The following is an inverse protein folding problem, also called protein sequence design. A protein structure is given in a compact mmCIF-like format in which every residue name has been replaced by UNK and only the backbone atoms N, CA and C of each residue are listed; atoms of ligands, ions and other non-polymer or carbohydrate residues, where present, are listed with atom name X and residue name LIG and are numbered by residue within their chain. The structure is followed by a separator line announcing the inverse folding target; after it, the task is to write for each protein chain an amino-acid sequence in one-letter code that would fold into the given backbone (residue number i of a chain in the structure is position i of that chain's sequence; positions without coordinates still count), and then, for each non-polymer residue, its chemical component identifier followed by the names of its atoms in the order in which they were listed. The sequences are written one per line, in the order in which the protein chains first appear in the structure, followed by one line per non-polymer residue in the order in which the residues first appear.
data_IF_691817477495
#
_entry.id   IF_691817477495
#
_cell.length_a   1.000
_cell.length_b   1.000
_cell.length_c   1.000
_cell.angle_alpha   90.00
_cell.angle_beta   90.00
_cell.angle_gamma   90.00
#
_symmetry.space_group_name_H-M   'P 1'
#
loop_
_entity.id
_entity.type
_entity.pdbx_description
1 polymer ?
#
# COMPACT_ATOMS: atom_id res chain seq x y z
N UNK A 1 -5.58 29.52 -5.78
CA UNK A 1 -5.33 29.76 -4.49
C UNK A 1 -5.89 27.81 -3.89
N UNK A 2 -7.11 27.88 -3.77
CA UNK A 2 -7.81 26.38 -3.70
C UNK A 2 -7.75 24.98 -4.23
N UNK A 3 -6.47 24.78 -4.78
CA UNK A 3 -5.82 23.45 -4.94
C UNK A 3 -5.25 23.09 -4.14
N UNK A 4 -5.27 23.38 -2.33
CA UNK A 4 -4.80 22.66 -1.23
C UNK A 4 -6.26 23.47 -0.60
N UNK A 5 -6.40 22.37 0.53
CA UNK A 5 -7.40 23.09 1.41
C UNK A 5 -6.70 23.83 2.82
N UNK A 6 -7.16 25.11 2.78
CA UNK A 6 -6.68 26.17 3.40
C UNK A 6 -7.44 26.82 4.10
N UNK A 7 -7.57 27.86 5.46
CA UNK A 7 -8.46 28.27 5.82
C UNK A 7 -8.22 29.65 5.09
N UNK A 8 -9.86 29.76 4.86
CA UNK A 8 -10.21 31.41 4.45
C UNK A 8 -11.00 32.31 4.67
N UNK A 9 -11.29 31.78 6.48
CA UNK A 9 -11.64 32.62 7.48
C UNK A 9 -11.44 32.35 8.87
N UNK A 10 -11.22 32.98 9.21
CA UNK A 10 -10.96 32.71 10.78
C UNK A 10 -11.96 33.56 11.45
N UNK A 11 -12.71 32.53 12.75
CA UNK A 11 -13.95 33.02 13.55
C UNK A 11 -13.60 33.09 14.88
N UNK A 12 -14.24 34.01 15.80
CA UNK A 12 -14.17 33.18 17.07
C UNK A 12 -14.33 32.07 17.62
N UNK A 13 -15.62 31.04 16.61
CA UNK A 13 -16.16 29.57 17.20
C UNK A 13 -15.28 29.21 16.51
N UNK A 14 -14.81 29.24 15.63
CA UNK A 14 -14.06 27.77 14.13
C UNK A 14 -13.27 28.80 13.19
N UNK A 15 -13.04 27.81 12.39
CA UNK A 15 -12.32 28.16 11.05
C UNK A 15 -13.05 27.82 10.06
N UNK A 16 -12.63 28.50 9.11
CA UNK A 16 -14.10 28.15 7.03
C UNK A 16 -12.51 27.73 6.55
N UNK A 17 -12.65 26.30 5.75
CA UNK A 17 -11.88 25.67 5.04
C UNK A 17 -12.52 25.88 3.88
N UNK A 18 -11.40 25.61 2.87
CA UNK A 18 -11.93 25.51 1.50
C UNK A 18 -10.56 24.78 0.22
N UNK A 19 -11.23 23.77 -0.45
CA UNK A 19 -10.09 23.09 -0.76
C UNK A 19 -10.01 21.57 -1.47
N UNK A 20 -9.13 20.89 -1.78
CA UNK A 20 -9.84 19.39 -1.89
C UNK A 20 -8.88 18.42 -1.48
N UNK A 21 -9.04 17.30 -1.28
CA UNK A 21 -8.18 16.23 -0.76
C UNK A 21 -8.18 15.10 -2.01
N UNK A 22 -7.54 14.52 -2.26
CA UNK A 22 -7.28 13.23 -3.63
C UNK A 22 -7.13 12.23 -3.08
N UNK A 23 -7.43 10.88 -3.74
CA UNK A 23 -7.23 9.59 -3.30
C UNK A 23 -7.21 9.44 -1.73
N UNK A 24 -8.49 9.75 -1.36
CA UNK A 24 -8.93 9.16 -0.01
C UNK A 24 -9.46 7.86 -0.34
N UNK A 25 -8.90 7.31 0.29
CA UNK A 25 -9.74 5.55 0.39
C UNK A 25 -10.96 5.61 1.21
N UNK A 26 -11.67 4.68 0.61
CA UNK A 26 -13.32 4.32 1.89
C UNK A 26 -13.79 5.87 2.39
N UNK A 27 -13.76 7.10 2.23
CA UNK A 27 -13.87 8.16 2.11
C UNK A 27 -15.38 8.69 2.50
N UNK A 28 -16.06 7.67 1.63
CA UNK A 28 -17.88 7.42 1.27
C UNK A 28 -18.47 6.54 2.66
N UNK A 29 -17.41 5.46 3.36
CA UNK A 29 -17.75 4.25 4.31
C UNK A 29 -17.07 4.68 5.51
N UNK A 30 -16.59 5.80 5.58
CA UNK A 30 -15.80 6.12 7.42
C UNK A 30 -16.90 7.24 8.12
N UNK A 31 -16.92 7.51 9.21
CA UNK A 31 -17.65 8.38 10.03
C UNK A 31 -16.87 9.64 9.85
N UNK A 32 -15.81 10.10 9.93
CA UNK A 32 -15.05 11.24 10.18
C UNK A 32 -13.66 10.84 9.50
N UNK A 33 -13.24 12.78 8.88
CA UNK A 33 -12.30 12.52 8.10
C UNK A 33 -11.25 13.36 8.66
N UNK A 34 -9.97 13.20 8.97
CA UNK A 34 -8.84 13.41 9.55
C UNK A 34 -8.19 14.61 8.46
N UNK A 35 -8.12 15.62 8.50
CA UNK A 35 -7.72 16.68 7.83
C UNK A 35 -6.06 16.58 7.88
N UNK A 36 -4.66 16.63 7.10
CA UNK A 36 -3.46 17.01 7.36
C UNK A 36 -2.86 17.96 6.30
N UNK A 37 -1.79 18.11 7.01
CA UNK A 37 -0.95 19.05 5.68
C UNK A 37 0.22 17.34 5.16
N UNK A 38 -0.07 17.28 3.43
CA UNK A 38 0.81 16.75 3.32
C UNK A 38 2.34 16.80 2.58
N UNK A 39 2.88 17.57 3.03
CA UNK A 39 4.15 18.50 3.06
C UNK A 39 4.25 19.80 3.51
N UNK A 40 5.82 20.35 3.73
CA UNK A 40 6.37 21.53 4.72
C UNK A 40 5.70 22.64 4.00
N UNK A 41 5.42 23.42 4.41
CA UNK A 41 5.09 25.13 4.24
C UNK A 41 5.60 26.02 4.33
N UNK A 42 5.89 27.02 3.32
CA UNK A 42 6.65 28.16 3.48
C UNK A 42 6.07 28.70 4.60
N UNK A 43 6.92 29.56 4.69
CA UNK A 43 6.39 30.81 6.13
C UNK A 43 5.49 32.05 5.50
N UNK A 44 5.22 32.14 4.08
CA UNK A 44 4.21 32.97 3.74
C UNK A 44 2.94 31.52 3.43
N UNK A 45 3.03 30.35 3.77
CA UNK A 45 1.61 29.66 3.06
C UNK A 45 1.11 29.12 4.62
N UNK A 46 0.91 30.10 5.49
CA UNK A 46 0.24 29.67 6.74
C UNK A 46 -0.91 29.60 7.12
N UNK A 47 -2.08 30.11 6.26
CA UNK A 47 -3.07 29.34 5.89
C UNK A 47 -3.28 27.98 5.03
N UNK A 48 -2.20 27.10 4.43
CA UNK A 48 -2.39 25.60 4.24
C UNK A 48 -1.83 24.97 5.69
N UNK A 49 -1.14 25.39 6.47
CA UNK A 49 -0.80 24.64 7.65
C UNK A 49 -2.08 24.79 8.58
N UNK A 50 -2.81 23.84 8.42
CA UNK A 50 -3.93 23.87 8.78
C UNK A 50 -4.71 21.69 8.42
N UNK A 51 -5.28 21.55 9.63
CA UNK A 51 -5.34 20.22 10.56
C UNK A 51 -6.50 20.40 11.24
N UNK A 52 -7.59 19.42 11.37
CA UNK A 52 -8.89 19.30 11.91
C UNK A 52 -9.33 18.02 11.53
N UNK A 53 -10.58 17.32 12.33
CA UNK A 53 -11.50 16.21 12.01
C UNK A 53 -12.74 17.00 12.00
N UNK A 54 -13.36 16.32 11.06
CA UNK A 54 -14.61 16.65 10.41
C UNK A 54 -15.64 15.57 9.91
N UNK A 55 -17.14 15.43 10.14
CA UNK A 55 -18.37 14.67 10.02
C UNK A 55 -17.76 14.22 8.20
N UNK A 56 -18.14 13.27 7.63
CA UNK A 56 -18.09 12.91 6.17
C UNK A 56 -19.19 13.57 5.97
N UNK A 57 -20.42 13.82 6.48
CA UNK A 57 -21.76 14.21 6.11
C UNK A 57 -21.97 15.95 6.32
N UNK A 58 -20.45 16.89 6.96
CA UNK A 58 -20.87 17.83 7.21
C UNK A 58 -21.24 18.62 6.06
N UNK A 59 -21.65 19.65 6.15
CA UNK A 59 -22.28 20.49 5.39
C UNK A 59 -21.06 21.43 4.47
N UNK A 60 -21.12 21.48 3.19
CA UNK A 60 -19.84 21.33 2.43
C UNK A 60 -18.73 20.27 2.20
N UNK A 61 -18.70 19.43 2.90
CA UNK A 61 -17.94 18.04 2.58
C UNK A 61 -18.86 17.60 1.20
N UNK A 62 -18.08 17.58 -0.25
CA UNK A 62 -18.68 16.14 -1.07
C UNK A 62 -17.28 15.24 -1.86
N UNK A 63 -17.97 13.89 -1.18
CA UNK A 63 -17.05 13.17 -1.85
C UNK A 63 -17.54 12.24 -3.55
N UNK A 64 -16.41 12.35 -3.93
CA UNK A 64 -16.71 12.04 -5.91
C UNK A 64 -16.06 10.52 -5.72
N UNK A 65 -16.21 9.61 -5.69
CA UNK A 65 -15.85 8.23 -5.61
C UNK A 65 -15.87 7.38 -6.78
N UNK A 66 -14.70 7.15 -7.29
CA UNK A 66 -14.22 5.58 -7.56
C UNK A 66 -14.09 4.30 -7.20
N UNK A 67 -14.93 3.69 -7.85
CA UNK A 67 -14.23 2.08 -7.44
C UNK A 67 -13.72 1.58 -8.73
N UNK A 68 -12.76 0.18 -7.75
CA UNK A 68 -11.94 -0.24 -8.79
C UNK A 68 -12.95 -2.09 -8.87
N UNK A 69 -13.78 -1.93 -8.35
CA UNK A 69 -14.91 -3.23 -8.61
C UNK A 69 -15.95 -2.91 -9.62
N UNK A 70 -16.80 -3.80 -10.30
CA UNK A 70 -17.85 -3.45 -10.57
C UNK A 70 -18.77 -4.17 -9.39
N UNK A 71 -19.87 -3.66 -9.67
CA UNK A 71 -21.01 -4.05 -8.76
C UNK A 71 -21.20 -5.48 -8.68
N UNK A 72 -21.34 -5.99 -9.30
CA UNK A 72 -21.91 -7.58 -9.25
C UNK A 72 -20.22 -8.36 -9.83
N UNK A 73 -19.84 -8.57 -8.55
CA UNK A 73 -18.47 -9.90 -8.94
C UNK A 73 -19.28 -11.21 -8.23
N UNK A 74 -18.86 -12.35 -8.82
CA UNK A 74 -18.78 -13.88 -8.26
C UNK A 74 -17.64 -14.22 -7.79
N UNK A 75 -17.53 -14.81 -6.75
CA UNK A 75 -16.54 -15.52 -5.82
C UNK A 75 -15.61 -16.56 -6.13
N UNK A 76 -16.09 -16.59 -7.40
CA UNK A 76 -15.55 -17.94 -8.19
C UNK A 76 -14.09 -17.38 -9.10
N UNK A 77 -14.81 -16.30 -9.80
CA UNK A 77 -14.17 -15.82 -10.85
C UNK A 77 -13.15 -14.77 -10.26
N UNK A 78 -13.90 -13.91 -9.02
CA UNK A 78 -13.09 -12.85 -8.22
C UNK A 78 -12.91 -12.67 -7.39
N UNK A 79 -12.14 -14.30 -6.01
CA UNK A 79 -12.29 -14.80 -5.01
C UNK A 79 -11.56 -13.50 -4.12
N UNK A 80 -10.98 -12.23 -4.76
CA UNK A 80 -10.86 -11.44 -3.54
C UNK A 80 -11.86 -10.29 -3.86
N UNK A 81 -11.81 -9.61 -4.97
CA UNK A 81 -12.18 -8.25 -5.36
C UNK A 81 -13.61 -8.51 -5.34
N UNK A 82 -14.57 -9.58 -5.34
CA UNK A 82 -15.81 -9.90 -4.52
C UNK A 82 -16.23 -9.44 -3.61
N UNK A 83 -15.24 -9.83 -2.51
CA UNK A 83 -15.48 -9.25 -0.68
C UNK A 83 -14.20 -7.85 -0.89
N UNK A 84 -13.21 -7.46 -1.38
CA UNK A 84 -12.78 -6.41 -1.06
C UNK A 84 -12.95 -5.45 -2.19
N UNK A 85 -13.77 -4.02 -2.45
CA UNK A 85 -14.07 -2.98 -2.95
C UNK A 85 -14.09 -1.81 -1.98
N UNK A 86 -12.79 -1.27 -1.98
CA UNK A 86 -12.79 0.32 -1.30
C UNK A 86 -12.94 1.14 -2.41
N UNK A 87 -14.14 2.39 -2.41
CA UNK A 87 -14.22 3.28 -3.35
C UNK A 87 -12.70 4.51 -2.94
N UNK A 88 -12.07 4.74 -3.64
CA UNK A 88 -11.18 6.23 -3.83
C UNK A 88 -11.58 7.47 -3.86
N UNK A 89 -12.07 8.22 -2.89
CA UNK A 89 -12.53 9.65 -2.65
C UNK A 89 -11.43 10.55 -3.10
N UNK A 90 -12.37 11.38 -4.14
CA UNK A 90 -11.45 12.94 -4.51
C UNK A 90 -12.79 14.07 -3.38
N UNK A 91 -11.99 14.38 -2.32
CA UNK A 91 -13.13 15.09 -1.05
C UNK A 91 -12.85 16.43 -1.23
N UNK A 92 -13.97 17.19 -1.30
CA UNK A 92 -13.67 18.76 -1.74
C UNK A 92 -14.51 19.57 -0.38
N UNK A 93 -13.88 20.20 0.11
CA UNK A 93 -14.46 21.35 1.15
C UNK A 93 -14.98 22.72 0.80
N UNK A 94 -16.36 22.43 0.25
CA UNK A 94 -16.52 24.22 -0.23
C UNK A 94 -17.53 24.78 1.18
N UNK A 95 -16.25 25.60 1.37
CA UNK A 95 -16.48 26.49 2.65
C UNK A 95 -17.54 25.96 4.00
N UNK A 96 -16.77 24.59 4.61
CA UNK A 96 -16.26 24.32 5.39
C UNK A 96 -16.31 24.89 6.92
N UNK A 97 -17.52 25.05 7.74
CA UNK A 97 -16.97 25.62 9.28
C UNK A 97 -16.85 24.24 10.09
N UNK A 98 -14.97 24.58 10.70
CA UNK A 98 -14.54 23.51 11.52
C UNK A 98 -14.64 24.32 12.89
N UNK A 99 -15.55 23.82 13.83
CA UNK A 99 -15.13 24.51 15.20
C UNK A 99 -13.64 24.06 15.61
N UNK A 100 -13.36 24.97 16.66
CA UNK A 100 -12.27 25.03 17.50
C UNK A 100 -11.62 23.55 18.17
N UNK A 101 -12.59 23.15 19.18
CA UNK A 101 -12.46 21.68 19.54
C UNK A 101 -11.86 20.38 18.68
N UNK A 102 -11.80 20.95 17.27
CA UNK A 102 -11.79 19.98 16.42
C UNK A 102 -10.80 20.77 15.12
N UNK A 103 -9.81 21.70 15.69
CA UNK A 103 -8.54 21.96 15.28
C UNK A 103 -6.89 21.74 15.85
N UNK A 104 -6.50 21.29 15.01
CA UNK A 104 -5.34 20.51 15.18
C UNK A 104 -3.96 21.38 15.16
N UNK A 105 -4.26 22.17 14.48
CA UNK A 105 -3.34 22.86 13.91
C UNK A 105 -4.07 24.12 12.50
N UNK A 106 -3.30 25.46 12.45
CA UNK A 106 -4.00 26.59 12.40
C UNK A 106 -3.23 27.55 12.07
N UNK A 107 -2.44 27.34 11.32
CA UNK A 107 -1.19 28.77 10.83
C UNK A 107 0.52 28.41 11.67
N UNK A 108 0.23 27.64 12.17
CA UNK A 108 1.82 26.71 12.82
C UNK A 108 2.44 26.25 11.74
N UNK A 109 3.18 26.96 10.58
CA UNK A 109 3.94 26.81 10.03
C UNK A 109 5.31 25.40 10.18
N UNK A 110 5.99 25.36 11.04
CA UNK A 110 6.78 24.91 11.74
C UNK A 110 6.52 22.97 11.82
N UNK A 111 4.99 23.34 12.56
CA UNK A 111 4.53 21.97 12.70
C UNK A 111 4.02 21.42 11.30
N UNK A 112 3.63 21.78 10.48
CA UNK A 112 2.88 21.38 9.10
C UNK A 112 4.00 20.24 8.97
N UNK A 113 5.50 20.43 8.95
CA UNK A 113 6.75 19.18 8.37
C UNK A 113 6.01 17.78 9.44
N UNK A 114 5.61 18.14 10.73
CA UNK A 114 5.70 16.89 11.90
C UNK A 114 4.29 16.11 10.86
N UNK A 115 3.14 16.94 10.86
CA UNK A 115 2.08 15.91 10.48
C UNK A 115 1.92 15.29 9.62
N UNK A 116 2.91 16.00 7.95
CA UNK A 116 2.72 15.08 6.94
C UNK A 116 4.22 14.02 7.45
N UNK A 117 5.12 13.83 8.07
CA UNK A 117 6.02 13.05 8.44
C UNK A 117 5.42 12.46 9.31
N UNK A 118 4.24 12.31 10.08
CA UNK A 118 3.83 10.94 10.96
C UNK A 118 2.74 10.83 9.71
N UNK A 119 2.00 11.38 9.11
CA UNK A 119 1.18 10.51 8.55
C UNK A 119 1.90 9.48 6.89
N UNK A 120 2.88 10.25 6.86
CA UNK A 120 3.97 9.05 5.82
C UNK A 120 4.33 7.97 6.53
N UNK A 121 4.67 8.62 7.48
CA UNK A 121 5.06 6.97 8.92
C UNK A 121 4.18 5.88 8.71
N UNK A 122 2.78 6.00 9.29
CA UNK A 122 2.06 5.33 9.66
C UNK A 122 1.55 4.60 8.52
N UNK A 123 0.96 5.22 7.20
CA UNK A 123 0.67 4.61 6.10
C UNK A 123 1.79 4.10 5.50
N UNK A 124 2.98 3.96 5.54
CA UNK A 124 4.16 3.60 5.12
C UNK A 124 4.01 1.98 5.78
N UNK A 125 3.68 2.19 6.98
CA UNK A 125 3.79 0.84 8.28
C UNK A 125 2.40 -0.15 7.76
N UNK A 126 1.55 0.56 7.59
CA UNK A 126 0.38 -0.36 7.03
C UNK A 126 0.29 -0.63 5.76
N UNK A 127 0.88 -0.41 5.06
CA UNK A 127 1.44 -0.81 3.92
C UNK A 127 2.69 -1.67 3.73
N UNK A 128 3.51 -1.80 4.19
CA UNK A 128 4.30 -2.78 4.64
C UNK A 128 3.54 -4.05 5.43
N UNK A 129 2.79 -3.96 6.53
CA UNK A 129 1.70 -5.20 7.33
C UNK A 129 0.99 -5.79 5.80
N UNK A 130 0.57 -5.21 5.35
CA UNK A 130 -0.41 -5.67 4.20
C UNK A 130 0.67 -6.61 2.86
N UNK A 131 1.67 -5.68 2.88
CA UNK A 131 2.64 -6.51 1.95
C UNK A 131 3.43 -7.49 2.27
N UNK A 132 4.01 -7.89 3.60
CA UNK A 132 3.93 -9.07 4.06
C UNK A 132 2.70 -10.21 4.13
N UNK A 133 1.37 -9.92 3.75
CA UNK A 133 0.26 -11.01 4.16
C UNK A 133 0.11 -11.18 2.57
N UNK A 134 0.21 -10.11 1.56
CA UNK A 134 0.47 -10.76 0.22
C UNK A 134 1.33 -11.74 -0.40
N UNK A 135 2.55 -10.97 0.00
CA UNK A 135 3.93 -11.54 -0.11
C UNK A 135 4.03 -12.94 -0.27
N UNK A 136 3.49 -13.82 1.15
CA UNK A 136 3.44 -14.94 2.08
C UNK A 136 2.25 -15.86 0.64
N UNK A 137 1.11 -14.73 0.35
CA UNK A 137 0.11 -15.43 -0.32
C UNK A 137 0.63 -15.85 -1.93
N UNK A 138 1.24 -14.83 -1.97
CA UNK A 138 2.13 -14.90 -3.60
C UNK A 138 2.64 -16.19 -3.60
N UNK A 139 3.72 -16.40 -2.53
CA UNK A 139 4.55 -17.58 -2.36
C UNK A 139 3.91 -18.88 -2.71
N UNK A 140 2.56 -18.82 -1.78
CA UNK A 140 1.69 -20.12 -1.89
C UNK A 140 1.03 -20.09 -3.33
N UNK A 141 0.68 -19.15 -3.95
CA UNK A 141 -0.12 -19.43 -5.46
C UNK A 141 1.50 -19.78 -6.28
N UNK A 142 2.18 -19.24 -6.27
CA UNK A 142 3.61 -19.77 -6.69
C UNK A 142 3.75 -21.65 -6.70
N UNK A 143 4.43 -21.44 -5.68
CA UNK A 143 4.10 -23.08 -5.05
C UNK A 143 2.75 -24.41 -5.38
N UNK A 144 1.36 -23.67 -5.60
CA UNK A 144 0.60 -24.46 -6.09
C UNK A 144 0.53 -24.21 -7.91
N UNK A 145 0.10 -23.48 -8.09
CA UNK A 145 0.57 -23.30 -9.28
C UNK A 145 1.73 -24.46 -10.23
N UNK A 146 2.79 -24.20 -9.72
CA UNK A 146 4.26 -25.46 -10.30
C UNK A 146 3.72 -26.59 -9.63
N UNK A 147 3.04 -27.13 -8.73
CA UNK A 147 2.54 -28.37 -7.89
C UNK A 147 1.47 -28.76 -9.08
N UNK A 148 0.18 -27.90 -9.27
CA UNK A 148 -0.63 -28.01 -9.86
C UNK A 148 -0.39 -28.64 -11.44
N UNK A 149 1.22 -28.53 -11.93
CA UNK A 149 1.72 -28.02 -13.48
C UNK A 149 2.09 -29.26 -13.65
N UNK A 150 2.80 -30.16 -12.26
CA UNK A 150 3.92 -31.05 -12.37
C UNK A 150 5.40 -30.64 -12.54
N UNK A 151 5.69 -29.28 -12.13
CA UNK A 151 6.74 -28.65 -12.55
C UNK A 151 7.36 -28.55 -11.41
N UNK A 152 7.25 -29.48 -10.07
CA UNK A 152 7.95 -29.16 -8.85
C UNK A 152 9.86 -29.47 -8.87
N UNK A 153 10.35 -29.83 -10.07
CA UNK A 153 11.32 -30.14 -9.82
C UNK A 153 12.31 -29.38 -10.95
N UNK A 154 11.66 -28.58 -12.04
CA UNK A 154 11.51 -27.48 -12.86
C UNK A 154 12.87 -26.61 -11.92
N UNK A 155 14.16 -26.56 -12.72
CA UNK A 155 15.05 -25.29 -11.80
C UNK A 155 14.71 -23.99 -11.65
N UNK A 156 13.94 -23.88 -13.02
CA UNK A 156 13.85 -22.38 -13.44
C UNK A 156 12.27 -21.75 -12.04
N UNK A 157 11.15 -22.68 -12.07
CA UNK A 157 10.34 -22.60 -11.58
C UNK A 157 10.61 -22.39 -10.03
N UNK A 158 11.67 -23.18 -9.18
CA UNK A 158 12.04 -23.40 -8.07
C UNK A 158 13.24 -21.97 -7.67
N UNK A 159 13.61 -21.69 -8.83
CA UNK A 159 14.25 -20.38 -9.08
C UNK A 159 13.36 -19.14 -8.78
N UNK A 160 12.62 -19.17 -9.36
CA UNK A 160 11.29 -18.25 -9.03
C UNK A 160 10.45 -17.82 -7.90
N UNK A 161 10.60 -19.00 -7.34
CA UNK A 161 9.52 -19.38 -5.89
C UNK A 161 10.80 -18.70 -4.78
N UNK A 162 11.86 -19.15 -4.98
CA UNK A 162 12.96 -18.62 -4.18
C UNK A 162 13.04 -17.49 -4.21
N UNK A 163 13.28 -16.16 -4.98
CA UNK A 163 13.23 -15.09 -5.27
C UNK A 163 11.56 -14.35 -4.30
N UNK A 164 10.63 -14.82 -4.51
CA UNK A 164 9.50 -14.74 -3.91
C UNK A 164 9.48 -14.87 -2.66
N UNK A 165 10.36 -16.24 -2.26
CA UNK A 165 10.52 -16.21 -0.57
C UNK A 165 10.84 -15.47 -0.18
N UNK A 166 12.51 -15.07 -0.93
CA UNK A 166 13.03 -14.13 -0.26
C UNK A 166 12.34 -12.43 -0.15
N UNK A 167 11.87 -12.22 -1.00
CA UNK A 167 11.03 -11.21 -0.81
C UNK A 167 9.99 -10.82 0.22
N UNK A 168 9.22 -11.72 0.36
CA UNK A 168 8.35 -12.16 1.41
C UNK A 168 8.98 -11.72 2.90
N UNK A 169 9.86 -12.93 2.78
CA UNK A 169 10.87 -12.84 4.04
C UNK A 169 11.46 -11.38 4.55
N UNK A 170 12.16 -10.69 3.21
CA UNK A 170 12.55 -9.29 3.33
C UNK A 170 11.67 -8.66 4.28
N UNK A 171 10.33 -8.39 3.38
CA UNK A 171 9.63 -7.44 4.34
C UNK A 171 8.71 -7.71 5.47
N UNK A 172 8.81 -9.19 5.98
CA UNK A 172 8.33 -10.02 7.27
C UNK A 172 9.87 -9.57 8.48
N UNK A 173 10.70 -9.85 8.14
CA UNK A 173 12.13 -9.62 8.84
C UNK A 173 12.28 -7.52 9.23
N UNK A 174 12.42 -6.93 8.00
CA UNK A 174 12.59 -5.24 8.27
C UNK A 174 11.62 -5.08 9.18
N UNK A 175 9.66 -5.81 9.07
CA UNK A 175 8.88 -5.24 9.79
C UNK A 175 8.70 -5.47 11.19
N UNK A 176 9.11 -6.59 11.65
CA UNK A 176 9.94 -6.71 12.57
C UNK A 176 10.68 -6.31 13.39
N UNK A 177 11.85 -6.18 12.63
CA UNK A 177 13.21 -4.61 13.10
C UNK A 177 12.42 -4.04 13.90
N UNK A 178 11.65 -3.22 12.53
CA UNK A 178 11.09 -1.90 12.66
C UNK A 178 10.48 -1.79 13.99
N UNK A 179 9.22 -3.04 14.16
CA UNK A 179 8.48 -2.90 15.52
C UNK A 179 9.60 -3.29 17.31
N UNK A 180 10.75 -4.58 16.73
CA UNK A 180 11.85 -4.49 17.90
C UNK A 180 12.06 -3.09 18.07
N UNK A 181 13.04 -2.59 17.14
CA UNK A 181 13.59 -1.32 17.63
C UNK A 181 12.74 -0.11 17.34
N UNK A 182 11.44 0.23 17.76
CA UNK A 182 10.65 1.40 18.45
C UNK A 182 10.85 2.74 18.59
N UNK A 183 10.84 3.38 18.31
CA UNK A 183 10.77 5.42 18.96
C UNK A 183 10.09 5.69 20.08
N UNK A 184 10.36 6.17 20.59
CA UNK A 184 9.21 6.99 21.80
C UNK A 184 9.28 8.76 21.46
N UNK A 185 8.22 9.40 21.62
CA UNK A 185 8.24 10.93 21.40
C UNK A 185 8.56 11.32 22.96
N UNK A 186 8.75 12.67 23.15
CA UNK A 186 8.71 12.90 24.72
C UNK A 186 7.19 12.81 25.20
N UNK A 187 6.01 12.63 24.41
CA UNK A 187 4.69 12.55 24.78
C UNK A 187 4.48 10.78 25.80
N UNK A 188 5.55 10.35 25.13
CA UNK A 188 5.44 8.66 25.54
C UNK A 188 5.11 7.70 24.18
N UNK A 189 3.93 8.53 23.35
CA UNK A 189 3.83 8.05 21.63
C UNK A 189 4.86 6.74 21.42
N UNK A 190 4.42 5.54 21.58
CA UNK A 190 5.52 4.74 20.68
C UNK A 190 5.36 5.01 19.15
N UNK A 191 5.94 4.83 18.48
CA UNK A 191 6.22 4.81 16.68
C UNK A 191 7.20 3.69 16.18
N UNK A 192 6.73 3.03 14.94
CA UNK A 192 8.03 1.61 14.51
C UNK A 192 9.28 2.95 14.07
N UNK A 193 10.07 1.69 13.76
CA UNK A 193 11.71 2.95 13.68
C UNK A 193 11.22 2.93 12.23
N UNK A 194 11.53 4.90 12.14
CA UNK A 194 11.59 5.33 11.12
C UNK A 194 11.67 4.89 9.61
N UNK A 195 13.56 4.41 9.63
CA UNK A 195 14.45 4.13 8.79
C UNK A 195 13.83 2.99 8.46
N UNK A 196 13.60 2.33 9.18
CA UNK A 196 13.23 0.78 8.89
C UNK A 196 12.45 0.47 7.88
N UNK A 197 11.37 1.38 8.41
CA UNK A 197 9.82 1.01 7.49
C UNK A 197 10.28 1.77 6.46
N UNK A 198 11.05 2.78 6.29
CA UNK A 198 11.08 3.40 4.91
C UNK A 198 11.94 2.80 4.12
N UNK A 199 12.65 1.63 4.45
CA UNK A 199 13.24 0.68 3.86
C UNK A 199 12.85 -0.31 3.23
N UNK A 200 11.65 -0.93 4.30
CA UNK A 200 10.55 -1.93 4.07
C UNK A 200 9.77 -1.46 3.13
N UNK A 201 9.01 -0.15 3.53
CA UNK A 201 8.14 -0.11 2.29
C UNK A 201 8.69 0.10 0.76
N UNK A 202 9.80 0.73 0.66
CA UNK A 202 10.73 0.53 -0.52
C UNK A 202 11.39 -0.44 -1.38
N UNK A 203 11.20 -1.92 -0.47
CA UNK A 203 11.83 -2.58 -0.77
C UNK A 203 10.37 -3.24 -1.58
N UNK A 204 9.15 -3.11 -0.52
CA UNK A 204 8.09 -3.57 -1.03
C UNK A 204 7.50 -2.97 -2.31
N UNK A 205 7.82 -1.67 -2.42
CA UNK A 205 7.16 -0.80 -4.11
C UNK A 205 8.11 -1.16 -4.84
N UNK A 206 9.60 -0.86 -4.71
CA UNK A 206 10.34 -1.38 -6.13
C UNK A 206 10.85 -2.95 -6.76
N UNK A 207 10.02 -3.78 -5.44
CA UNK A 207 10.09 -5.29 -6.43
C UNK A 207 9.20 -5.87 -6.58
N UNK A 208 7.88 -5.28 -6.32
CA UNK A 208 6.24 -5.62 -6.12
C UNK A 208 5.86 -6.19 -7.76
N UNK A 209 6.21 -5.78 -8.64
CA UNK A 209 5.86 -5.38 -10.32
C UNK A 209 7.29 -7.13 -10.73
N UNK A 210 8.28 -6.76 -10.02
CA UNK A 210 9.16 -8.24 -10.48
C UNK A 210 8.33 -9.71 -9.87
N UNK A 211 7.79 -9.34 -8.40
CA UNK A 211 7.33 -10.58 -7.68
C UNK A 211 6.05 -10.81 -8.33
N UNK A 212 5.18 -10.04 -8.86
CA UNK A 212 4.00 -10.12 -10.08
C UNK A 212 4.36 -10.84 -11.28
N UNK A 213 4.60 -10.43 -11.54
CA UNK A 213 5.93 -10.89 -13.11
C UNK A 213 6.41 -12.60 -12.72
N UNK A 214 7.26 -12.90 -11.51
CA UNK A 214 7.28 -14.20 -11.53
C UNK A 214 5.90 -15.39 -11.73
N UNK A 215 5.49 -14.60 -10.72
CA UNK A 215 3.97 -15.27 -10.79
C UNK A 215 2.79 -15.62 -12.03
N UNK A 216 2.72 -14.82 -12.93
CA UNK A 216 2.83 -14.59 -14.17
C UNK A 216 3.26 -15.74 -14.92
N UNK A 217 4.87 -15.11 -14.86
CA UNK A 217 5.90 -16.78 -15.79
C UNK A 217 5.06 -17.87 -15.24
N UNK A 218 4.85 -18.18 -14.01
CA UNK A 218 5.07 -19.33 -13.84
C UNK A 218 3.37 -19.95 -14.17
N UNK A 219 2.16 -19.14 -14.17
CA UNK A 219 0.73 -19.20 -14.23
C UNK A 219 0.80 -19.67 -15.57
N UNK A 220 1.54 -18.38 -16.61
CA UNK A 220 1.44 -18.65 -17.97
C UNK A 220 -0.05 -18.38 -18.43
N UNK A 221 -0.84 -18.37 -19.90
CA UNK A 221 -1.33 -17.64 -20.45
C UNK A 221 -2.93 -18.23 -19.10
N UNK A 222 -2.90 -19.12 -18.70
CA UNK A 222 -4.28 -19.30 -18.08
C UNK A 222 -4.62 -18.52 -17.04
N UNK A 223 -3.31 -17.79 -16.64
CA UNK A 223 -4.39 -16.67 -15.68
C UNK A 223 -4.91 -15.82 -16.45
N UNK A 224 -5.26 -15.64 -17.59
CA UNK A 224 -6.27 -14.29 -18.18
C UNK A 224 -6.88 -15.36 -19.11
N UNK A 225 -6.85 -16.50 -19.22
CA UNK A 225 -7.94 -17.30 -20.65
C UNK A 225 -8.51 -18.25 -20.16
N UNK A 226 -8.58 -18.54 -18.61
CA UNK A 226 -9.71 -19.64 -17.82
C UNK A 226 -10.71 -19.19 -18.20
N UNK A 227 -11.77 -20.38 -18.14
CA UNK A 227 -12.91 -20.29 -18.86
C UNK A 227 -13.55 -19.90 -17.02
N UNK A 228 -14.78 -19.48 -17.25
CA UNK A 228 -15.55 -18.43 -16.42
C UNK A 228 -16.38 -19.75 -15.32
N UNK A 229 -16.82 -19.95 -14.04
CA UNK A 229 -17.47 -20.72 -13.26
C UNK A 229 -18.83 -21.57 -13.84
N UNK A 230 -19.23 -20.62 -15.00
CA UNK A 230 -20.51 -20.63 -15.40
C UNK A 230 -20.09 -21.78 -16.61
N UNK A 231 -19.04 -21.86 -17.31
CA UNK A 231 -18.84 -22.63 -18.45
C UNK A 231 -18.66 -24.07 -17.57
N UNK A 232 -17.59 -24.24 -16.28
CA UNK A 232 -17.52 -25.09 -15.60
C UNK A 232 -18.84 -26.18 -15.35
N UNK A 233 -19.85 -25.18 -15.15
CA UNK A 233 -21.22 -25.69 -14.59
C UNK A 233 -22.11 -25.96 -15.88
N UNK A 234 -21.78 -26.05 -16.85
CA UNK A 234 -22.79 -26.14 -17.78
C UNK A 234 -22.73 -27.49 -18.40
N UNK A 235 -23.28 -28.18 -18.46
CA UNK A 235 -23.93 -29.51 -18.81
C UNK A 235 -23.25 -29.88 -20.22
N UNK A 236 -22.90 -28.95 -20.77
CA UNK A 236 -22.17 -29.10 -22.47
C UNK A 236 -20.86 -28.93 -22.23
N UNK A 237 -20.09 -28.04 -21.71
CA UNK A 237 -18.76 -27.19 -21.78
C UNK A 237 -18.02 -27.64 -20.37
N UNK A 238 -18.74 -27.99 -19.36
CA UNK A 238 -18.45 -28.46 -17.95
C UNK A 238 -17.28 -30.01 -17.91
N UNK A 239 -17.49 -30.94 -19.16
CA UNK A 239 -16.61 -32.28 -18.67
C UNK A 239 -15.67 -31.92 -19.54
N UNK A 240 -15.82 -31.18 -20.65
CA UNK A 240 -14.97 -30.77 -21.09
C UNK A 240 -13.65 -29.43 -21.15
N UNK A 241 -14.18 -28.93 -20.22
CA UNK A 241 -12.97 -28.18 -19.42
C UNK A 241 -12.26 -28.90 -18.02
N UNK A 242 -13.07 -30.10 -17.55
CA UNK A 242 -12.79 -31.56 -16.63
C UNK A 242 -11.82 -32.14 -17.63
N UNK A 243 -12.05 -32.43 -18.20
CA UNK A 243 -10.60 -32.94 -19.48
C UNK A 243 -9.57 -31.95 -19.93
N UNK A 244 -10.02 -31.40 -20.22
CA UNK A 244 -9.14 -30.43 -20.89
C UNK A 244 -8.15 -29.53 -20.20
N UNK A 245 -8.31 -29.12 -18.29
CA UNK A 245 -7.91 -28.39 -17.77
C UNK A 245 -7.34 -29.60 -16.47
N UNK A 246 -6.82 -30.86 -16.79
CA UNK A 246 -6.79 -31.77 -16.04
C UNK A 246 -5.42 -32.18 -16.06
N UNK A 247 -4.60 -31.65 -15.04
CA UNK A 247 -3.18 -31.92 -14.94
C UNK A 247 -2.67 -33.33 -14.54
N UNK A 248 -2.84 -33.50 -13.21
CA UNK A 248 -2.15 -34.97 -12.61
C UNK A 248 -3.45 -35.40 -12.00
N UNK A 249 -3.51 -36.80 -11.63
CA UNK A 249 -4.39 -37.28 -10.89
C UNK A 249 -4.69 -36.71 -9.59
N UNK A 250 -4.17 -36.38 -8.61
CA UNK A 250 -4.65 -35.85 -7.34
C UNK A 250 -4.33 -34.33 -7.35
N UNK A 251 -4.56 -33.32 -8.38
CA UNK A 251 -5.19 -32.42 -9.07
C UNK A 251 -6.75 -32.14 -9.57
N UNK A 252 -7.54 -31.72 -8.27
CA UNK A 252 -8.77 -31.31 -8.79
C UNK A 252 -8.91 -30.08 -9.40
N UNK A 253 -10.04 -30.00 -10.99
CA UNK A 253 -10.05 -28.65 -11.58
C UNK A 253 -10.36 -27.88 -11.17
N UNK A 254 -11.57 -27.96 -10.40
CA UNK A 254 -12.08 -26.72 -9.73
C UNK A 254 -11.16 -25.82 -9.21
N UNK A 255 -10.72 -26.56 -8.13
CA UNK A 255 -9.53 -25.74 -7.15
C UNK A 255 -8.13 -24.83 -8.08
N UNK A 256 -7.68 -25.89 -9.10
CA UNK A 256 -7.23 -25.43 -9.96
C UNK A 256 -7.30 -23.91 -10.52
N UNK A 257 -8.44 -24.16 -11.27
CA UNK A 257 -9.37 -22.86 -11.62
C UNK A 257 -9.12 -21.54 -10.70
N UNK A 258 -9.91 -22.35 -9.27
CA UNK A 258 -9.94 -21.25 -8.14
C UNK A 258 -8.31 -20.38 -8.09
N UNK A 259 -7.13 -21.10 -7.93
CA UNK A 259 -6.19 -20.94 -7.70
C UNK A 259 -5.86 -19.59 -9.11
N UNK A 260 -5.84 -20.03 -10.04
CA UNK A 260 -5.96 -19.45 -11.20
C UNK A 260 -6.48 -18.07 -11.11
N UNK A 261 -7.64 -18.15 -11.15
CA UNK A 261 -8.74 -17.15 -11.00
C UNK A 261 -8.31 -16.27 -9.95
N UNK A 262 -7.65 -16.48 -8.28
CA UNK A 262 -6.83 -15.82 -7.48
C UNK A 262 -6.04 -14.85 -7.93
N UNK A 263 -4.63 -15.59 -8.98
CA UNK A 263 -4.08 -15.05 -9.34
C UNK A 263 -4.23 -13.87 -10.40
N UNK A 264 -5.08 -13.94 -11.27
CA UNK A 264 -5.68 -13.10 -11.60
C UNK A 264 -6.31 -11.68 -11.45
N UNK A 265 -7.28 -12.15 -10.31
CA UNK A 265 -7.44 -11.22 -9.78
C UNK A 265 -7.20 -10.06 -8.83
N UNK A 266 -5.85 -10.95 -8.32
CA UNK A 266 -4.98 -9.96 -7.47
C UNK A 266 -4.00 -9.25 -8.05
N UNK A 267 -3.58 -9.38 -9.59
CA UNK A 267 -2.30 -9.14 -10.36
C UNK A 267 -2.57 -8.61 -11.49
N UNK A 268 -4.17 -8.84 -12.28
CA UNK A 268 -4.25 -8.54 -14.11
C UNK A 268 -5.82 -8.10 -14.17
N UNK A 269 -6.32 -8.24 -13.04
CA UNK A 269 -8.08 -7.55 -13.43
C UNK A 269 -7.93 -6.38 -12.40
N UNK A 270 -9.31 -5.40 -12.51
CA UNK A 270 -9.01 -4.24 -12.44
C UNK A 270 -8.55 -3.86 -10.83
N UNK A 271 -8.93 -4.79 -10.09
CA UNK A 271 -8.42 -4.99 -8.55
C UNK A 271 -6.80 -5.34 -8.29
N UNK A 272 -6.33 -5.99 -9.24
CA UNK A 272 -4.82 -6.26 -9.57
C UNK A 272 -3.80 -5.21 -9.75
N UNK A 273 -4.90 -4.49 -11.47
CA UNK A 273 -4.04 -3.18 -11.75
C UNK A 273 -4.28 -2.01 -10.35
N UNK A 274 -5.28 -2.14 -9.57
CA UNK A 274 -4.75 -0.91 -8.21
C UNK A 274 -3.66 -1.43 -7.21
N UNK A 275 -4.28 -3.02 -6.98
CA UNK A 275 -2.69 -3.07 -6.27
C UNK A 275 -1.71 -2.71 -7.03
N UNK A 276 -1.20 -3.06 -8.30
CA UNK A 276 0.09 -2.40 -8.43
C UNK A 276 0.49 -0.78 -8.69
N UNK A 277 -0.66 0.06 -8.85
CA UNK A 277 -0.29 1.69 -8.94
C UNK A 277 0.18 1.89 -6.80
N UNK A 278 -1.14 1.18 -5.95
CA UNK A 278 -1.34 1.48 -4.62
C UNK A 278 0.56 1.02 -4.28
N UNK A 279 1.00 -0.07 -4.58
CA UNK A 279 1.87 -0.57 -4.11
C UNK A 279 3.11 0.64 -4.76
N UNK A 280 3.36 1.21 -5.11
CA UNK A 280 4.07 2.34 -5.26
C UNK A 280 4.00 3.48 -4.97
N UNK A 281 2.60 4.08 -4.80
CA UNK A 281 2.28 5.54 -4.74
C UNK A 281 1.57 5.74 -3.23
N UNK A 282 1.14 4.68 -2.88
CA UNK A 282 0.59 5.09 -1.30
C UNK A 282 2.09 5.05 -0.34
N UNK A 283 1.81 6.23 0.25
CA UNK A 283 2.95 6.35 1.63
C UNK A 283 3.94 7.53 0.81
N UNK A 284 3.52 7.94 -0.22
CA UNK A 284 3.95 8.74 -0.95
C UNK A 284 4.99 8.89 -2.23
N UNK A 285 5.10 7.42 -2.99
CA UNK A 285 5.96 7.36 -3.81
C UNK A 285 7.72 7.11 -3.67
N UNK A 286 8.22 6.18 -4.39
CA UNK A 286 9.62 5.45 -4.27
C UNK A 286 10.56 7.37 -3.91
N UNK A 287 9.89 8.34 -3.97
CA UNK A 287 10.85 9.33 -3.65
C UNK A 287 10.39 9.53 -2.31
N UNK A 288 9.53 9.65 -1.87
CA UNK A 288 9.38 10.33 -0.79
C UNK A 288 10.28 9.03 0.33
N UNK A 289 10.48 7.82 0.15
CA UNK A 289 10.86 6.88 1.07
C UNK A 289 12.78 6.70 0.70
N UNK A 290 13.50 7.56 -0.32
CA UNK A 290 14.16 7.71 -0.52
C UNK A 290 14.95 8.77 0.36
N UNK A 291 13.72 9.79 0.03
CA UNK A 291 14.61 11.23 1.30
C UNK A 291 14.40 10.86 2.16
N UNK A 292 13.50 10.33 3.00
CA UNK A 292 13.40 9.51 4.45
C UNK A 292 14.02 9.03 5.21
N UNK A 293 14.92 7.98 3.86
CA UNK A 293 16.12 7.26 4.04
C UNK A 293 17.48 7.82 4.34
N UNK A 294 17.80 8.68 3.42
CA UNK A 294 18.77 9.98 3.36
C UNK A 294 19.08 10.55 4.78
N UNK A 295 17.59 11.33 5.71
CA UNK A 295 17.72 11.81 6.67
C UNK A 295 17.28 10.85 7.82
N UNK A 296 16.81 10.01 7.82
CA UNK A 296 16.65 9.24 9.26
C UNK A 296 18.36 7.90 8.94
N UNK A 297 19.32 7.86 8.08
CA UNK A 297 20.25 7.10 7.96
C UNK A 297 21.13 7.99 8.70
N UNK A 298 22.72 7.13 9.47
CA UNK A 298 23.30 7.86 10.27
C UNK A 298 24.16 7.45 9.02
N UNK A 299 24.99 8.60 8.35
CA UNK A 299 25.87 9.29 7.25
C UNK A 299 26.97 9.29 7.81
N UNK A 300 26.70 10.26 9.09
CA UNK A 300 28.05 10.45 10.47
C UNK A 300 28.87 9.59 10.26
N UNK A 301 28.29 8.57 10.89
CA UNK A 301 28.87 7.65 11.23
C UNK A 301 29.46 6.57 10.16
N UNK A 302 28.70 6.32 9.19
CA UNK A 302 29.46 5.85 8.28
C UNK A 302 30.38 6.63 7.36
N UNK A 303 30.60 7.80 7.24
CA UNK A 303 31.50 8.48 6.67
C UNK A 303 32.21 8.59 7.28
N UNK A 304 32.73 8.40 9.00
CA UNK A 304 33.57 8.28 9.96
C UNK A 304 34.05 6.87 9.89
N UNK A 305 33.56 5.59 9.66
CA UNK A 305 34.04 4.30 9.54
C UNK A 305 34.80 4.00 8.07
N UNK A 306 34.31 5.04 7.01
CA UNK A 306 34.95 5.28 5.63
C UNK A 306 36.25 5.95 5.89
N UNK A 307 36.22 7.09 6.15
CA UNK A 307 37.65 7.97 6.43
C UNK A 307 38.50 6.78 7.53
N UNK A 308 38.00 5.96 8.15
CA UNK A 308 38.89 5.52 9.38
C UNK A 308 39.65 4.14 8.38
N UNK A 309 38.61 3.38 7.89
CA UNK A 309 39.14 2.44 7.10
C UNK A 309 39.91 2.91 5.11
N UNK A 310 40.18 4.29 5.04
CA UNK A 310 41.08 4.51 4.66
C UNK A 310 42.13 4.99 5.01
N UNK A 311 42.69 5.14 6.02
CA UNK A 311 43.59 5.75 6.95
C UNK A 311 43.59 7.09 6.82
N UNK A 312 42.73 7.91 6.57
CA UNK A 312 42.52 9.23 6.16
C UNK A 312 42.50 9.95 8.26
N UNK A 313 41.48 9.20 9.13
CA UNK A 313 41.42 9.07 10.44
C UNK A 313 42.11 8.00 11.19
N UNK A 314 42.92 8.25 12.29
CA UNK A 314 43.33 6.81 13.40
C UNK A 314 42.09 6.66 13.78
N UNK A 315 42.20 5.01 13.93
CA UNK A 315 41.27 4.54 14.00
C UNK A 315 40.65 5.31 15.94
N UNK A 316 39.28 4.96 16.19
CA UNK A 316 39.20 5.81 17.62
C UNK A 316 39.15 4.50 17.85
N UNK A 317 39.84 4.22 19.17
CA UNK A 317 40.49 3.30 20.45
C UNK A 317 38.85 3.16 21.07
N UNK A 318 38.00 2.27 20.50
CA UNK A 318 36.99 2.19 22.04
C UNK A 318 37.18 1.33 23.25
#
# INVERSE_FOLDING_TARGET
PDLYVRIVERRNDGIVVRGAKLHITAASLIHELVVMPTKGMRQDETDYAVSFSIPVNAKGVKVINRSFAASELNAFDYPASAHHSMPEGFVVFDDVFVPWERVFLAGEVPLATVFAQSLGLWERTGGVVEAVKMSEIFVGLAQLVTEQQGKERDPVAQNTISELIAYAETLRMSLDYACRHFQTTPSGMVHPNILAINVAKYHYAANFHAAVRGLHDLGGGLVLTLPLEADLRSGTTGDLLRKYLHTKPDVDVETRMRVYNLIRDLTADAYGGWQQVVALQAGGGLNAQRIMMHRAYDMATARERALIAAGARPATTH
#
